data_IF_532517721695
#
_entry.id   IF_532517721695
#
_cell.length_a   1.000
_cell.length_b   1.000
_cell.length_c   1.000
_cell.angle_alpha   90.00
_cell.angle_beta   90.00
_cell.angle_gamma   90.00
#
_symmetry.space_group_name_H-M   'P 1'
#
loop_
_entity.id
_entity.type
_entity.pdbx_description
1 polymer ?
#
# COMPACT_ATOMS: atom_id res chain seq x y z
N UNK A 1 4.94 13.87 -2.90
CA UNK A 1 4.38 12.76 -2.97
C UNK A 1 5.43 11.69 -4.50
N UNK A 2 4.78 12.31 -5.72
CA UNK A 2 5.13 11.73 -6.66
C UNK A 2 6.66 11.53 -7.15
N UNK A 3 7.50 13.30 -6.43
CA UNK A 3 9.03 13.44 -6.61
C UNK A 3 9.60 12.20 -5.63
N UNK A 4 8.94 12.10 -4.76
CA UNK A 4 9.65 11.45 -3.56
C UNK A 4 9.15 9.41 -4.15
N UNK A 5 8.83 9.32 -4.82
CA UNK A 5 8.46 8.02 -5.33
C UNK A 5 8.89 7.66 -6.72
N UNK A 6 9.15 9.18 -7.66
CA UNK A 6 10.03 9.01 -8.57
C UNK A 6 11.71 8.83 -8.32
N UNK A 7 12.02 9.66 -6.97
CA UNK A 7 13.54 9.52 -7.17
C UNK A 7 13.87 8.50 -5.87
N UNK A 8 12.54 7.11 -5.37
CA UNK A 8 13.23 6.38 -5.22
C UNK A 8 13.29 5.27 -5.75
N UNK A 9 12.46 5.26 -7.07
CA UNK A 9 12.53 4.18 -8.30
C UNK A 9 13.84 4.43 -8.86
N UNK A 10 14.24 5.81 -9.24
CA UNK A 10 15.31 5.99 -9.69
C UNK A 10 16.43 5.48 -9.33
N UNK A 11 16.66 5.59 -8.10
CA UNK A 11 17.70 5.20 -6.99
C UNK A 11 18.35 3.48 -6.62
N UNK A 12 16.70 2.58 -6.93
CA UNK A 12 16.90 1.54 -6.78
C UNK A 12 16.94 1.28 -8.87
N UNK A 13 16.82 1.76 -9.59
CA UNK A 13 17.18 1.04 -11.13
C UNK A 13 15.70 0.21 -11.16
N UNK A 14 14.69 0.61 -10.92
CA UNK A 14 13.55 -0.12 -10.81
C UNK A 14 12.42 0.47 -11.79
N UNK A 15 11.14 -0.42 -11.71
CA UNK A 15 10.03 0.10 -12.47
C UNK A 15 9.05 0.02 -11.55
N UNK A 16 8.00 1.06 -12.00
CA UNK A 16 6.43 1.88 -10.78
C UNK A 16 5.70 0.56 -11.97
N UNK A 17 4.75 0.17 -10.61
CA UNK A 17 3.46 -0.47 -10.94
C UNK A 17 2.37 0.10 -10.44
N UNK A 18 1.19 1.03 -10.46
CA UNK A 18 0.99 2.42 -10.08
C UNK A 18 -0.99 1.79 -10.48
N UNK A 19 -1.63 1.34 -8.88
CA UNK A 19 -2.90 1.60 -9.35
C UNK A 19 -3.83 2.68 -8.21
N UNK A 20 -4.92 2.87 -8.00
CA UNK A 20 -5.52 3.45 -7.35
C UNK A 20 -7.22 3.04 -6.87
N UNK A 21 -7.33 3.81 -5.79
CA UNK A 21 -8.35 3.18 -5.05
C UNK A 21 -9.50 3.64 -5.86
N UNK A 22 -11.12 3.05 -5.80
CA UNK A 22 -11.89 3.84 -6.12
C UNK A 22 -12.38 5.39 -5.45
N UNK A 23 -11.30 5.20 -4.51
CA UNK A 23 -11.89 7.10 -3.91
C UNK A 23 -10.92 8.02 -3.53
N UNK A 24 -9.55 7.66 -4.85
CA UNK A 24 -8.63 8.44 -5.38
C UNK A 24 -9.26 9.87 -5.89
N UNK A 25 -9.32 11.29 -5.61
CA UNK A 25 -9.73 12.26 -6.44
C UNK A 25 -8.97 12.10 -8.12
N UNK A 26 -9.70 12.35 -8.82
CA UNK A 26 -9.30 12.76 -10.44
C UNK A 26 -8.00 13.60 -10.80
N UNK A 27 -7.76 14.73 -9.88
CA UNK A 27 -7.27 15.57 -9.57
C UNK A 27 -5.47 15.07 -9.55
N UNK A 28 -5.76 14.17 -8.25
CA UNK A 28 -4.66 13.27 -7.93
C UNK A 28 -3.89 12.39 -8.83
N UNK A 29 -5.05 11.65 -9.05
CA UNK A 29 -4.62 10.61 -10.29
C UNK A 29 -3.97 10.83 -11.50
N UNK A 30 -4.21 12.12 -12.21
CA UNK A 30 -3.61 12.64 -13.35
C UNK A 30 -2.35 13.32 -12.72
N UNK A 31 -2.12 14.04 -11.27
CA UNK A 31 -1.09 14.70 -11.32
C UNK A 31 0.15 13.18 -11.31
N UNK A 32 -0.50 12.46 -10.46
CA UNK A 32 0.98 11.23 -9.97
C UNK A 32 1.29 10.68 -11.46
N UNK A 33 -0.18 10.39 -12.29
CA UNK A 33 0.54 9.62 -13.71
C UNK A 33 1.30 10.26 -14.37
N UNK A 34 0.81 11.92 -14.37
CA UNK A 34 1.21 12.65 -15.12
C UNK A 34 3.25 13.22 -14.62
N UNK A 35 2.91 12.71 -13.83
CA UNK A 35 4.63 12.86 -12.84
C UNK A 35 5.60 11.63 -12.59
N UNK A 36 4.47 10.45 -12.75
CA UNK A 36 5.59 9.36 -13.07
C UNK A 36 5.52 8.47 -14.41
N UNK A 37 4.70 8.96 -15.33
CA UNK A 37 4.59 9.01 -16.46
C UNK A 37 6.22 8.35 -16.97
N UNK A 38 7.01 8.82 -16.93
CA UNK A 38 8.72 9.00 -17.37
C UNK A 38 9.25 7.74 -17.21
N UNK A 39 9.32 7.41 -15.82
CA UNK A 39 9.53 5.89 -15.39
C UNK A 39 9.01 4.81 -15.87
N UNK A 40 10.28 3.34 -15.67
CA UNK A 40 9.58 2.38 -16.47
C UNK A 40 8.26 1.80 -15.87
N UNK A 41 7.65 0.47 -16.38
CA UNK A 41 6.74 0.17 -15.97
C UNK A 41 5.18 0.47 -16.48
N UNK A 42 4.38 0.13 -15.54
CA UNK A 42 2.68 0.57 -16.03
C UNK A 42 2.01 1.36 -14.74
N UNK A 43 1.28 2.38 -15.29
CA UNK A 43 0.23 3.08 -14.55
C UNK A 43 -1.49 2.58 -15.02
N UNK A 44 -2.05 1.73 -14.08
CA UNK A 44 -3.14 1.45 -14.84
C UNK A 44 -4.11 3.11 -14.92
N UNK A 45 -4.85 2.27 -15.43
CA UNK A 45 -5.56 4.22 -16.57
C UNK A 45 -6.86 4.15 -15.54
N UNK A 46 -7.65 3.10 -14.88
CA UNK A 46 -8.34 2.87 -14.55
C UNK A 46 -9.48 1.70 -14.65
N UNK A 47 -9.45 1.76 -16.11
CA UNK A 47 -10.43 0.41 -17.47
C UNK A 47 -10.44 -1.20 -16.61
N UNK A 48 -11.30 -1.59 -16.40
CA UNK A 48 -11.47 -2.80 -16.32
C UNK A 48 -11.13 -3.16 -14.56
N UNK A 49 -10.90 -4.41 -14.44
CA UNK A 49 -10.75 -4.92 -12.73
C UNK A 49 -9.31 -4.30 -12.31
N UNK A 50 -9.24 -3.70 -11.54
CA UNK A 50 -8.05 -3.26 -10.69
C UNK A 50 -6.77 -4.12 -10.39
N UNK A 51 -5.67 -4.12 -10.84
CA UNK A 51 -4.84 -5.58 -11.15
C UNK A 51 -4.21 -5.36 -9.52
N UNK A 52 -4.22 -4.69 -8.51
CA UNK A 52 -3.53 -4.73 -7.57
C UNK A 52 -2.99 -6.02 -6.85
N UNK A 53 -3.71 -7.45 -7.11
CA UNK A 53 -3.32 -8.23 -6.48
C UNK A 53 -1.69 -8.97 -7.63
N UNK A 54 -2.19 -8.51 -8.84
CA UNK A 54 -1.25 -8.84 -9.47
C UNK A 54 0.52 -8.22 -9.08
N UNK A 55 -0.10 -6.91 -8.73
CA UNK A 55 0.87 -5.74 -8.65
C UNK A 55 1.22 -6.02 -7.08
N UNK A 56 0.69 -6.81 -6.41
CA UNK A 56 1.50 -7.35 -5.18
C UNK A 56 2.00 -8.35 -4.96
N UNK A 57 1.40 -9.00 -6.39
CA UNK A 57 2.05 -10.79 -6.26
C UNK A 57 3.89 -10.30 -7.32
N UNK A 58 4.04 -9.84 -8.14
CA UNK A 58 5.45 -8.92 -8.45
C UNK A 58 6.19 -7.95 -7.96
N UNK A 59 5.44 -7.50 -7.21
CA UNK A 59 6.08 -6.43 -6.40
C UNK A 59 7.35 -6.98 -5.63
N UNK A 60 8.47 -5.94 -5.62
CA UNK A 60 9.45 -6.38 -4.50
C UNK A 60 9.31 -5.39 -3.47
N UNK A 61 9.07 -4.25 -3.33
CA UNK A 61 8.36 -3.03 -2.50
C UNK A 61 7.36 -2.83 -2.88
N UNK A 62 6.61 -2.44 -2.24
CA UNK A 62 5.19 -1.50 -2.04
C UNK A 62 4.96 -0.43 -1.54
N UNK A 63 4.38 0.83 -1.89
CA UNK A 63 4.54 1.87 -1.41
C UNK A 63 2.73 2.32 -1.40
N UNK A 64 2.36 2.55 -0.20
CA UNK A 64 0.77 2.58 0.21
C UNK A 64 0.67 4.19 0.72
N UNK A 65 -0.27 5.03 0.28
CA UNK A 65 -0.47 6.15 0.72
C UNK A 65 -1.52 5.71 2.03
N UNK A 66 -1.20 6.93 3.66
CA UNK A 66 -1.38 6.43 4.58
C UNK A 66 -2.95 6.27 4.64
N UNK A 67 -3.45 6.81 3.84
CA UNK A 67 -5.12 6.91 3.79
C UNK A 67 -5.85 5.67 3.23
N UNK A 68 -5.03 4.65 2.41
CA UNK A 68 -5.38 3.37 2.24
C UNK A 68 -5.37 2.17 3.04
N UNK A 69 -6.11 2.51 4.10
CA UNK A 69 -6.30 1.38 4.57
C UNK A 69 -6.15 -0.47 4.21
N UNK A 70 -7.25 -0.05 3.93
CA UNK A 70 -7.30 -1.74 2.79
C UNK A 70 -5.86 -2.00 2.39
N UNK A 71 -5.41 -1.05 1.59
CA UNK A 71 -4.28 -1.68 0.54
C UNK A 71 -3.39 -1.82 1.43
N UNK A 72 -3.55 -1.14 2.59
CA UNK A 72 -2.34 -1.78 3.11
C UNK A 72 -2.38 -2.80 3.71
N UNK A 73 -3.07 -2.70 4.37
CA UNK A 73 -3.91 -4.55 5.26
C UNK A 73 -3.40 -5.72 3.35
N UNK A 74 -3.69 -5.39 2.71
CA UNK A 74 -4.00 -6.14 1.32
C UNK A 74 -1.96 -6.20 1.17
N UNK A 75 -1.56 -5.19 1.20
CA UNK A 75 0.02 -4.96 1.17
C UNK A 75 1.15 -6.19 1.82
N UNK A 76 0.25 -5.75 3.59
CA UNK A 76 0.79 -6.48 4.59
C UNK A 76 0.73 -7.99 4.58
N UNK A 77 -0.32 -8.58 3.31
CA UNK A 77 -0.84 -9.93 3.26
C UNK A 77 0.89 -10.81 2.91
N UNK A 78 1.60 -9.66 2.28
CA UNK A 78 2.61 -10.09 0.92
C UNK A 78 4.01 -10.84 1.68
N UNK A 79 4.37 -10.27 2.79
CA UNK A 79 5.50 -10.56 3.49
C UNK A 79 6.38 -9.66 3.09
N UNK A 80 6.33 -9.10 2.37
CA UNK A 80 7.05 -8.28 1.37
C UNK A 80 7.28 -6.92 1.74
N UNK A 81 8.14 -5.65 1.50
CA UNK A 81 8.42 -4.38 2.40
C UNK A 81 7.18 -3.37 1.89
N UNK A 82 6.34 -3.27 2.48
CA UNK A 82 5.47 -2.05 2.33
C UNK A 82 6.29 -0.87 3.06
N UNK A 83 6.39 0.27 2.06
CA UNK A 83 6.24 1.63 2.55
C UNK A 83 5.41 2.46 2.80
N UNK A 84 4.97 3.01 3.56
CA UNK A 84 3.61 3.93 3.85
C UNK A 84 4.32 5.14 3.60
N UNK A 85 3.72 6.01 2.86
CA UNK A 85 3.42 7.30 2.12
C UNK A 85 3.09 8.14 2.98
N UNK A 86 3.59 9.15 3.98
CA UNK A 86 2.88 9.96 5.07
C UNK A 86 2.04 11.30 4.04
N UNK A 87 0.76 11.45 4.54
CA UNK A 87 -0.09 12.67 3.85
C UNK A 87 -0.12 13.56 4.89
N UNK A 88 -0.88 14.22 4.06
CA UNK A 88 -1.15 15.52 5.38
C UNK A 88 -2.82 14.87 4.98
N UNK A 89 -3.09 14.99 6.76
CA UNK A 89 -4.30 14.32 7.33
C UNK A 89 -5.03 15.67 7.02
N UNK A 90 -6.54 14.95 6.22
CA UNK A 90 -7.48 15.98 6.24
C UNK A 90 -8.61 15.86 7.32
N UNK A 91 -8.46 14.80 8.54
CA UNK A 91 -9.21 14.77 9.66
C UNK A 91 -8.35 14.33 10.58
N UNK A 92 -8.65 14.34 12.17
CA UNK A 92 -7.66 13.49 13.37
C UNK A 92 -7.70 12.30 12.77
N UNK A 93 -6.35 12.19 12.72
CA UNK A 93 -6.20 10.28 12.42
C UNK A 93 -6.17 9.18 13.10
N UNK A 94 -7.74 9.22 14.47
CA UNK A 94 -7.55 8.44 15.14
C UNK A 94 -7.67 6.90 14.60
N UNK A 95 -8.39 6.49 13.99
CA UNK A 95 -8.64 5.24 13.25
C UNK A 95 -7.16 4.99 12.80
N UNK A 96 -6.66 5.75 11.68
CA UNK A 96 -5.35 5.16 10.33
C UNK A 96 -4.57 5.08 11.26
N UNK A 97 -3.69 6.23 12.58
CA UNK A 97 -3.24 5.52 13.55
C UNK A 97 -3.29 4.41 13.70
N UNK A 98 -4.03 3.84 14.84
CA UNK A 98 -3.62 2.80 15.17
C UNK A 98 -3.62 1.73 14.16
N UNK A 99 -3.92 2.00 13.19
CA UNK A 99 -3.82 0.90 11.38
C UNK A 99 -2.29 0.83 11.68
N UNK A 100 -2.17 2.07 11.58
CA UNK A 100 -0.68 2.17 11.12
C UNK A 100 0.63 1.49 12.43
N UNK A 101 0.14 2.01 13.37
CA UNK A 101 0.68 1.37 14.89
C UNK A 101 0.62 -0.16 14.50
N UNK A 102 -0.51 -0.96 14.72
CA UNK A 102 -0.61 -2.57 14.45
C UNK A 102 0.27 -2.98 13.64
N UNK A 103 0.06 -2.45 12.06
CA UNK A 103 1.08 -2.76 11.02
C UNK A 103 2.58 -2.77 11.18
N UNK A 104 2.50 -1.62 12.14
CA UNK A 104 4.38 -1.42 11.71
C UNK A 104 4.77 -2.35 13.44
N UNK A 105 3.95 -2.58 14.41
CA UNK A 105 4.22 -3.15 15.87
C UNK A 105 4.73 -5.06 15.05
N UNK A 106 4.02 -5.27 14.01
CA UNK A 106 4.08 -6.47 13.28
C UNK A 106 5.19 -6.77 12.39
N UNK A 107 6.26 -5.36 12.35
CA UNK A 107 7.39 -5.37 11.46
C UNK A 107 6.63 -5.09 9.29
N UNK A 108 5.57 -5.52 9.60
CA UNK A 108 5.04 -4.88 7.93
C UNK A 108 5.30 -3.71 7.31
N UNK A 109 4.97 -2.51 7.87
CA UNK A 109 5.34 -1.33 7.33
C UNK A 109 6.36 -0.57 8.15
N UNK A 110 6.97 0.40 7.38
CA UNK A 110 7.72 1.65 7.67
C UNK A 110 7.37 2.19 6.94
N UNK A 111 7.54 3.78 7.38
CA UNK A 111 7.41 5.07 6.30
C UNK A 111 8.83 5.13 5.64
N UNK A 112 8.36 5.98 4.02
CA UNK A 112 9.02 5.40 3.39
C UNK A 112 10.10 7.36 3.25
N UNK A 113 11.72 6.72 4.02
CA UNK A 113 12.46 7.41 4.06
C UNK A 113 13.69 8.03 2.47
N UNK A 114 12.60 7.62 1.67
CA UNK A 114 13.48 7.88 0.24
C UNK A 114 14.43 6.46 -0.38
N UNK A 115 14.62 5.62 0.59
CA UNK A 115 15.68 4.33 0.58
C UNK A 115 14.49 3.08 -0.06
N UNK A 116 14.71 2.66 -0.42
CA UNK A 116 14.03 0.84 -0.95
C UNK A 116 14.99 -0.44 0.15
N UNK A 117 15.00 -0.39 1.19
CA UNK A 117 15.47 -1.21 1.98
C UNK A 117 14.88 -2.36 1.91
N UNK A 118 15.25 -3.72 2.04
CA UNK A 118 14.62 -5.31 1.98
C UNK A 118 14.22 -5.62 3.08
N UNK A 119 13.18 -6.08 3.79
CA UNK A 119 12.98 -6.95 5.23
C UNK A 119 11.69 -7.81 4.72
N UNK A 120 11.68 -8.89 5.60
CA UNK A 120 10.51 -9.51 5.69
C UNK A 120 9.43 -9.55 7.18
N UNK A 121 8.63 -10.02 6.85
CA UNK A 121 8.10 -10.24 8.18
C UNK A 121 6.60 -11.27 7.54
N UNK A 122 6.41 -12.09 9.17
CA UNK A 122 5.02 -13.08 8.64
C UNK A 122 4.09 -12.29 8.07
N UNK A 123 3.56 -12.95 7.09
CA UNK A 123 2.51 -12.57 6.58
C UNK A 123 1.66 -12.26 6.83
N UNK A 124 0.28 -11.56 6.82
CA UNK A 124 -0.80 -10.85 7.65
C UNK A 124 -1.97 -11.44 6.97
N UNK A 125 -2.67 -12.64 7.51
CA UNK A 125 -3.54 -13.18 7.48
C UNK A 125 -4.60 -12.67 7.98
N UNK A 126 -5.21 -11.37 7.74
CA UNK A 126 -6.30 -11.00 8.84
C UNK A 126 -8.02 -11.14 8.37
N UNK A 127 -7.79 -11.79 6.98
CA UNK A 127 -8.86 -12.00 6.46
C UNK A 127 -9.29 -12.86 6.80
N UNK A 128 -8.63 -14.06 7.21
CA UNK A 128 -8.62 -15.49 7.37
C UNK A 128 -8.84 -15.48 8.92
N UNK A 129 -7.90 -14.51 9.62
CA UNK A 129 -8.45 -14.30 11.34
C UNK A 129 -9.63 -13.24 11.45
N UNK A 130 -10.08 -12.63 10.83
CA UNK A 130 -11.62 -11.71 11.19
C UNK A 130 -12.76 -13.31 10.52
N UNK A 131 -12.48 -14.15 9.84
CA UNK A 131 -13.34 -15.33 9.36
C UNK A 131 -13.42 -15.98 10.04
N UNK A 132 -12.57 -16.44 11.03
CA UNK A 132 -12.06 -17.93 12.39
C UNK A 132 -13.42 -16.76 13.40
N UNK A 133 -12.71 -15.54 13.65
CA UNK A 133 -13.37 -14.93 14.40
C UNK A 133 -14.68 -14.59 14.59
N UNK A 134 -15.15 -14.65 13.43
CA UNK A 134 -16.62 -14.56 13.59
C UNK A 134 -17.72 -15.54 13.49
N UNK A 135 -16.94 -16.91 12.55
CA UNK A 135 -17.36 -18.08 12.95
C UNK A 135 -17.09 -18.58 14.48
N UNK A 136 -16.27 -18.76 15.09
CA UNK A 136 -16.48 -18.88 16.43
C UNK A 136 -17.46 -17.63 17.45
N UNK A 137 -17.25 -17.08 17.06
CA UNK A 137 -18.74 -15.87 17.75
C UNK A 137 -19.95 -16.85 17.42
N UNK A 138 -20.11 -16.82 15.78
CA UNK A 138 -21.97 -17.58 15.75
C UNK A 138 -21.77 -19.31 16.50
N UNK A 139 -21.11 -19.48 16.89
CA UNK A 139 -20.64 -20.89 17.47
C UNK A 139 -21.11 -20.80 18.79
N UNK A 140 -20.85 -19.58 19.73
CA UNK A 140 -20.90 -19.30 20.88
C UNK A 140 -22.09 -19.11 21.16
N UNK A 141 -22.81 -18.78 20.44
CA UNK A 141 -24.57 -18.17 20.33
C UNK A 141 -25.04 -19.70 20.00
#
# INVERSE_FOLDING_TARGET
>A
LADRIAAAVRASGGSLMLTFSRRTPETAKAALAARLSDLPGWIWDGSGDNPLFGFLHFADHILVTEDSANMAAEAASTGKPVHILPMIPLKSGGKFARLHDDLQSRGATRPLDGTLDSWTYEALAETDRAARAVLEAMRAR
#
